data_IF_684919316144
#
_entry.id   IF_684919316144
#
_cell.length_a   1.000
_cell.length_b   1.000
_cell.length_c   1.000
_cell.angle_alpha   90.00
_cell.angle_beta   90.00
_cell.angle_gamma   90.00
#
_symmetry.space_group_name_H-M   'P 1'
#
loop_
_entity.id
_entity.type
_entity.pdbx_description
1 polymer ?
#
# COMPACT_ATOMS: atom_id res chain seq x y z
N UNK A 1 72.41 -45.98 23.05
CA UNK A 1 71.17 -45.53 24.33
C UNK A 1 70.65 -44.22 23.67
N UNK A 2 69.85 -43.94 22.68
CA UNK A 2 68.83 -42.89 22.77
C UNK A 2 67.65 -43.48 22.01
N UNK A 3 66.90 -42.77 22.09
CA UNK A 3 65.37 -42.75 21.35
C UNK A 3 65.19 -42.61 19.96
N UNK A 4 64.53 -43.22 19.47
CA UNK A 4 63.19 -42.44 18.28
C UNK A 4 62.85 -43.12 17.02
N UNK A 5 62.38 -43.75 17.07
CA UNK A 5 61.34 -44.01 15.82
C UNK A 5 61.26 -44.39 14.78
N UNK A 6 60.72 -45.39 13.80
CA UNK A 6 59.74 -45.86 12.64
C UNK A 6 59.32 -46.56 12.57
N UNK A 7 57.99 -46.96 11.69
CA UNK A 7 56.97 -47.45 11.60
C UNK A 7 57.06 -48.93 10.77
N UNK A 8 56.42 -49.16 10.98
CA UNK A 8 55.89 -50.89 9.92
C UNK A 8 53.55 -51.08 10.11
N UNK A 9 53.45 -50.98 9.05
CA UNK A 9 51.95 -50.86 8.30
C UNK A 9 50.95 -52.12 8.89
N UNK A 10 49.71 -51.43 8.54
CA UNK A 10 48.57 -51.98 9.12
C UNK A 10 48.19 -53.58 7.79
N UNK A 11 47.02 -54.18 7.76
CA UNK A 11 45.72 -53.65 7.85
C UNK A 11 45.05 -54.93 8.75
N UNK A 12 43.67 -55.34 9.08
CA UNK A 12 42.50 -55.06 8.07
C UNK A 12 41.38 -55.13 8.87
N UNK A 13 40.11 -54.55 8.84
CA UNK A 13 38.83 -55.25 8.89
C UNK A 13 37.81 -54.87 9.76
N UNK A 14 36.89 -54.37 9.73
CA UNK A 14 35.05 -54.63 9.67
C UNK A 14 35.24 -54.46 11.02
N UNK A 15 34.36 -52.99 11.40
CA UNK A 15 32.64 -52.30 10.84
C UNK A 15 31.69 -53.17 11.52
N UNK A 16 31.31 -52.26 12.89
CA UNK A 16 29.65 -52.00 13.01
C UNK A 16 29.61 -50.90 13.63
N UNK A 17 29.25 -49.82 13.05
CA UNK A 17 28.68 -48.46 13.63
C UNK A 17 27.55 -49.00 13.82
N UNK A 18 26.62 -48.90 14.98
CA UNK A 18 25.22 -48.80 14.92
C UNK A 18 24.34 -47.88 15.07
N UNK A 19 23.62 -47.23 14.37
CA UNK A 19 22.56 -45.79 13.80
C UNK A 19 22.82 -45.07 15.32
N UNK A 20 23.57 -44.27 15.54
CA UNK A 20 23.07 -42.83 16.73
C UNK A 20 21.56 -42.30 16.13
N UNK A 21 20.48 -42.56 17.01
CA UNK A 21 19.48 -41.69 16.41
C UNK A 21 19.91 -40.45 16.37
N UNK A 22 20.21 -39.60 15.01
CA UNK A 22 19.29 -37.99 14.93
C UNK A 22 18.78 -38.12 14.58
N UNK A 23 17.74 -37.59 15.66
CA UNK A 23 15.96 -37.38 14.98
C UNK A 23 16.83 -35.70 14.22
N UNK A 24 16.65 -35.74 13.06
CA UNK A 24 16.71 -35.06 11.83
C UNK A 24 15.08 -34.48 12.32
N UNK A 25 14.97 -32.92 12.63
CA UNK A 25 13.83 -32.45 13.10
C UNK A 25 13.65 -31.63 11.72
N UNK A 26 12.87 -32.17 10.53
CA UNK A 26 13.29 -31.49 9.25
C UNK A 26 11.91 -30.51 9.94
N UNK A 27 11.97 -29.28 10.16
CA UNK A 27 11.12 -28.38 10.34
C UNK A 27 10.56 -28.13 8.85
N UNK A 28 9.59 -29.11 8.55
CA UNK A 28 8.93 -29.11 7.36
C UNK A 28 7.92 -27.47 7.61
N UNK A 29 8.64 -26.24 7.62
CA UNK A 29 7.40 -24.87 6.98
C UNK A 29 6.33 -25.48 6.10
N UNK A 30 5.46 -25.47 6.95
CA UNK A 30 3.95 -25.81 6.80
C UNK A 30 3.65 -24.87 5.84
N UNK A 31 3.23 -25.11 4.77
CA UNK A 31 3.23 -24.01 3.53
C UNK A 31 1.80 -24.19 4.23
N UNK A 32 1.21 -23.39 4.86
CA UNK A 32 -0.33 -23.68 5.55
C UNK A 32 -1.00 -23.45 4.15
N UNK A 33 -1.89 -24.31 3.94
CA UNK A 33 -2.92 -24.62 2.83
C UNK A 33 -3.57 -23.30 3.09
N UNK A 34 -3.88 -22.51 2.30
CA UNK A 34 -4.56 -20.87 1.99
C UNK A 34 -6.15 -21.77 2.64
N UNK A 35 -6.15 -20.94 3.69
CA UNK A 35 -7.65 -20.95 4.65
C UNK A 35 -8.86 -20.93 3.77
N UNK A 36 -9.73 -21.56 3.51
CA UNK A 36 -10.61 -21.53 2.76
C UNK A 36 -11.27 -20.36 3.13
N UNK A 37 -11.43 -19.51 2.29
CA UNK A 37 -11.80 -18.47 2.12
C UNK A 37 -12.87 -18.24 1.94
N UNK A 38 -13.52 -17.13 3.51
CA UNK A 38 -15.02 -17.34 4.01
C UNK A 38 -15.44 -16.21 2.83
N UNK A 39 -16.93 -16.66 2.55
CA UNK A 39 -17.78 -15.90 0.88
C UNK A 39 -18.67 -14.53 2.01
N UNK A 40 -18.46 -13.50 1.68
CA UNK A 40 -19.37 -12.03 2.19
C UNK A 40 -20.12 -11.69 1.14
N UNK A 41 -21.42 -11.93 1.05
CA UNK A 41 -22.48 -11.06 0.08
C UNK A 41 -23.39 -10.29 1.03
N UNK A 42 -22.94 -9.05 -0.27
CA UNK A 42 -23.22 -7.62 0.56
C UNK A 42 -24.77 -7.19 -0.11
N UNK A 43 -25.50 -7.31 0.68
CA UNK A 43 -25.47 -6.14 1.98
C UNK A 43 -25.18 -6.80 3.68
N UNK A 44 -25.00 -8.05 3.36
CA UNK A 44 -24.07 -8.14 4.78
C UNK A 44 -23.36 -7.22 5.55
N UNK A 45 -23.60 -7.56 7.02
CA UNK A 45 -22.45 -6.63 7.43
C UNK A 45 -20.92 -7.04 7.81
N UNK A 46 -20.26 -6.55 6.80
CA UNK A 46 -19.05 -6.79 6.73
C UNK A 46 -18.04 -6.80 8.14
N UNK A 47 -18.48 -6.15 8.76
CA UNK A 47 -17.44 -5.59 9.59
C UNK A 47 -17.55 -6.84 10.79
N UNK A 48 -18.84 -7.27 10.92
CA UNK A 48 -19.40 -8.99 11.93
C UNK A 48 -18.07 -9.72 11.43
N UNK A 49 -18.10 -9.73 9.88
CA UNK A 49 -17.29 -10.39 9.31
C UNK A 49 -15.84 -10.46 9.81
N UNK A 50 -15.52 -8.97 9.66
CA UNK A 50 -13.63 -8.63 10.17
C UNK A 50 -13.66 -9.37 11.23
N UNK A 51 -14.48 -8.89 12.55
CA UNK A 51 -14.41 -9.68 13.83
C UNK A 51 -14.51 -10.82 13.96
N UNK A 52 -15.24 -11.95 13.48
CA UNK A 52 -15.56 -12.89 13.26
C UNK A 52 -14.12 -13.37 12.95
N UNK A 53 -13.37 -13.20 11.90
CA UNK A 53 -12.47 -13.51 10.85
C UNK A 53 -11.27 -14.18 12.03
N UNK A 54 -10.39 -14.98 11.70
CA UNK A 54 -9.38 -15.45 12.13
C UNK A 54 -8.29 -14.72 11.64
N UNK A 55 -7.53 -14.21 12.44
CA UNK A 55 -6.00 -13.51 11.86
C UNK A 55 -5.38 -14.16 10.67
N UNK A 56 -5.27 -13.28 9.70
CA UNK A 56 -4.33 -14.22 8.43
C UNK A 56 -5.59 -14.59 7.58
N UNK A 57 -6.44 -15.01 8.19
CA UNK A 57 -8.02 -15.17 7.13
C UNK A 57 -8.34 -14.34 5.97
N UNK A 58 -9.31 -15.22 4.96
CA UNK A 58 -9.22 -14.40 3.77
C UNK A 58 -10.89 -14.01 3.64
N UNK A 59 -11.49 -13.08 3.22
CA UNK A 59 -13.06 -12.64 3.01
C UNK A 59 -13.15 -12.53 1.21
N UNK A 60 -13.95 -13.15 0.83
CA UNK A 60 -14.21 -13.29 -0.01
C UNK A 60 -15.33 -12.38 -0.50
N UNK A 61 -15.27 -11.29 -0.75
CA UNK A 61 -16.59 -10.29 -0.69
C UNK A 61 -17.21 -9.84 -2.15
N UNK A 62 -18.42 -10.37 -1.98
CA UNK A 62 -19.23 -9.90 -3.82
C UNK A 62 -20.38 -8.95 -3.36
N UNK A 63 -20.52 -8.42 -4.23
CA UNK A 63 -21.91 -6.98 -4.12
C UNK A 63 -21.26 -5.62 -3.34
N UNK A 64 -21.95 -4.67 -2.89
CA UNK A 64 -21.88 -3.55 -2.56
C UNK A 64 -21.69 -3.80 -0.97
N UNK A 65 -20.77 -3.52 -0.26
CA UNK A 65 -20.95 -3.63 1.44
C UNK A 65 -21.31 -2.13 1.38
N UNK A 66 -22.13 -1.50 2.30
CA UNK A 66 -22.24 -0.42 3.30
C UNK A 66 -21.45 -0.06 4.13
N UNK A 67 -21.00 0.80 4.87
CA UNK A 67 -20.10 1.14 5.95
C UNK A 67 -18.94 1.75 6.20
N UNK A 68 -18.40 1.61 6.95
CA UNK A 68 -17.13 2.56 7.45
C UNK A 68 -16.85 1.08 8.54
N UNK A 69 -15.16 0.25 7.61
CA UNK A 69 -15.17 -0.52 8.10
C UNK A 69 -13.57 -1.02 8.75
N UNK A 70 -13.50 -1.21 10.28
CA UNK A 70 -12.52 -1.10 10.80
C UNK A 70 -11.55 -2.19 10.88
N UNK A 71 -10.13 -2.66 10.28
CA UNK A 71 -9.17 -3.82 10.57
C UNK A 71 -8.28 -3.30 11.85
N UNK A 72 -8.07 -4.41 12.59
CA UNK A 72 -7.54 -4.61 13.66
C UNK A 72 -6.50 -5.83 13.45
N UNK A 73 -6.58 -6.90 12.89
CA UNK A 73 -5.86 -8.09 12.58
C UNK A 73 -4.96 -7.86 10.70
N UNK A 74 -4.37 -8.90 10.76
CA UNK A 74 -4.24 -9.48 9.61
C UNK A 74 -5.40 -9.71 8.57
N UNK A 75 -5.54 -9.85 7.35
CA UNK A 75 -6.93 -10.24 6.71
C UNK A 75 -6.25 -9.95 5.33
N UNK A 76 -6.60 -10.57 4.42
CA UNK A 76 -7.41 -10.65 2.96
C UNK A 76 -8.65 -10.55 2.68
N UNK A 77 -8.94 -9.64 2.13
CA UNK A 77 -10.51 -8.92 1.47
C UNK A 77 -10.37 -9.06 -0.26
N UNK A 78 -11.16 -9.68 -0.62
CA UNK A 78 -10.72 -10.15 -2.21
C UNK A 78 -12.35 -9.98 -3.31
N UNK A 79 -11.98 -9.28 -3.71
CA UNK A 79 -13.53 -9.03 -4.54
C UNK A 79 -13.32 -10.12 -5.35
N UNK A 80 -15.18 -10.31 -5.80
CA UNK A 80 -15.15 -11.27 -6.03
C UNK A 80 -16.56 -11.41 -7.30
N UNK A 81 -16.42 -11.43 -8.46
CA UNK A 81 -17.76 -11.44 -9.48
C UNK A 81 -17.17 -9.66 -9.76
N UNK A 82 -18.62 -8.96 -10.33
CA UNK A 82 -18.63 -7.42 -11.04
C UNK A 82 -18.70 -6.33 -10.41
N UNK A 83 -17.69 -5.70 -9.54
CA UNK A 83 -17.68 -4.58 -9.42
C UNK A 83 -17.96 -4.59 -7.97
N UNK A 84 -17.02 -5.60 -6.80
CA UNK A 84 -17.08 -5.90 -5.81
C UNK A 84 -17.04 -4.72 -5.28
N UNK A 85 -17.86 -4.10 -3.95
CA UNK A 85 -17.63 -2.48 -4.03
C UNK A 85 -17.46 -2.87 -2.19
N UNK A 86 -16.48 -1.81 -1.71
CA UNK A 86 -16.86 -1.01 -0.47
C UNK A 86 -17.70 0.67 -0.45
N UNK A 87 -18.19 0.80 0.02
CA UNK A 87 -18.90 2.03 0.01
C UNK A 87 -19.21 2.82 1.28
N UNK A 88 -18.93 4.19 1.24
CA UNK A 88 -19.21 5.04 2.62
C UNK A 88 -20.26 5.35 2.42
N UNK A 89 -20.70 5.62 1.56
CA UNK A 89 -22.12 6.26 1.86
C UNK A 89 -21.83 8.38 2.82
N UNK A 90 -20.74 8.24 2.39
CA UNK A 90 -20.18 10.00 2.72
C UNK A 90 -19.67 10.41 4.33
N UNK A 91 -20.10 8.77 5.00
CA UNK A 91 -19.96 9.22 5.95
C UNK A 91 -18.62 9.24 7.34
N UNK A 92 -17.90 9.03 6.55
CA UNK A 92 -16.03 9.04 7.48
C UNK A 92 -15.12 8.34 6.62
N UNK A 93 -14.31 7.66 6.49
CA UNK A 93 -13.36 6.60 6.04
C UNK A 93 -14.13 5.51 5.61
N UNK A 94 -13.93 4.72 4.78
CA UNK A 94 -14.41 3.52 4.39
C UNK A 94 -13.38 2.68 4.83
N UNK A 95 -12.78 2.26 5.01
CA UNK A 95 -11.69 0.94 5.16
C UNK A 95 -10.78 1.91 6.43
N UNK A 96 -10.41 1.74 7.60
CA UNK A 96 -9.30 2.37 8.38
C UNK A 96 -8.30 0.88 8.98
N UNK A 97 -7.04 0.77 8.80
CA UNK A 97 -6.61 -0.32 8.81
C UNK A 97 -5.40 0.30 10.38
N UNK A 98 -5.77 -0.37 11.67
CA UNK A 98 -5.59 0.26 12.48
C UNK A 98 -3.99 -0.69 13.39
N UNK A 99 -3.45 -0.21 13.52
CA UNK A 99 -2.27 -0.75 14.38
C UNK A 99 -0.99 -1.14 13.56
N UNK A 100 0.03 -1.11 13.96
CA UNK A 100 1.60 -1.03 12.63
C UNK A 100 1.82 -1.96 12.40
N UNK A 101 1.09 -3.20 12.94
CA UNK A 101 1.41 -4.85 13.58
C UNK A 101 0.74 -5.55 12.15
N UNK A 102 -0.47 -4.79 11.46
CA UNK A 102 -1.56 -5.58 11.13
C UNK A 102 -0.96 -5.26 9.42
N UNK A 103 -1.00 -6.47 8.68
CA UNK A 103 -1.24 -6.55 7.54
C UNK A 103 -2.19 -6.98 6.79
N UNK A 104 -3.21 -5.64 5.90
CA UNK A 104 -4.44 -6.32 5.67
C UNK A 104 -4.11 -6.34 3.46
N UNK A 105 -4.53 -7.41 3.37
CA UNK A 105 -4.39 -7.13 1.60
C UNK A 105 -5.56 -6.51 0.90
N UNK A 106 -5.74 -5.91 0.11
CA UNK A 106 -7.05 -5.64 -0.06
C UNK A 106 -6.57 -6.20 -2.04
N UNK A 107 -8.01 -7.09 -2.47
CA UNK A 107 -7.86 -7.23 -3.99
C UNK A 107 -9.02 -7.29 -4.62
N UNK A 108 -8.74 -6.96 -5.89
CA UNK A 108 -9.79 -6.41 -6.94
C UNK A 108 -11.05 -6.27 -6.28
N UNK A 109 -10.80 -5.14 -4.94
CA UNK A 109 -12.13 -4.47 -4.87
C UNK A 109 -12.11 -2.34 -5.21
N UNK A 110 -13.48 -2.00 -4.94
CA UNK A 110 -13.90 -0.24 -5.64
C UNK A 110 -13.75 -0.36 -4.08
N UNK A 111 -13.18 0.97 -3.45
CA UNK A 111 -13.53 1.70 -2.16
C UNK A 111 -14.00 3.31 -2.82
N UNK A 112 -15.34 3.35 -2.16
CA UNK A 112 -16.00 4.55 -2.74
C UNK A 112 -16.61 5.21 -1.33
N UNK A 113 -17.18 6.32 -1.66
CA UNK A 113 -18.22 7.19 -1.13
C UNK A 113 -17.77 7.08 0.19
N UNK A 114 -16.49 7.43 0.59
CA UNK A 114 -15.72 7.94 1.43
C UNK A 114 -15.90 9.54 1.86
N UNK A 115 -16.12 9.90 2.57
CA UNK A 115 -16.46 11.51 3.04
C UNK A 115 -16.24 12.01 4.41
N UNK A 116 -16.73 13.46 4.70
CA UNK A 116 -16.91 14.25 5.78
C UNK A 116 -15.77 14.31 6.23
N UNK A 117 -15.37 14.52 7.33
CA UNK A 117 -14.64 15.29 8.63
C UNK A 117 -13.64 14.59 8.62
N UNK A 118 -12.26 15.36 8.78
CA UNK A 118 -10.90 14.28 9.21
C UNK A 118 -10.16 14.08 7.91
N UNK A 119 -9.34 13.15 8.08
CA UNK A 119 -7.91 12.51 6.88
C UNK A 119 -8.60 11.25 6.48
N UNK A 120 -8.56 11.01 5.55
CA UNK A 120 -8.37 9.35 4.88
C UNK A 120 -9.50 9.09 4.20
N UNK A 121 -10.41 10.19 3.19
CA UNK A 121 -11.71 9.77 2.89
C UNK A 121 -12.15 8.17 2.34
N UNK A 122 -11.27 7.72 1.12
CA UNK A 122 -11.75 6.44 1.40
C UNK A 122 -10.91 5.13 2.22
N UNK A 123 -9.51 5.43 2.45
CA UNK A 123 -8.55 4.21 3.71
C UNK A 123 -7.87 5.57 4.34
N UNK A 124 -7.94 5.55 5.42
CA UNK A 124 -7.13 5.63 6.28
C UNK A 124 -6.01 4.30 7.26
N UNK A 125 -4.61 4.46 6.99
CA UNK A 125 -3.67 3.49 7.21
C UNK A 125 -2.92 3.86 7.95
N UNK A 126 -2.79 3.36 9.40
CA UNK A 126 -1.99 3.30 10.60
C UNK A 126 -1.36 1.77 10.50
N UNK A 127 -1.26 0.43 9.70
CA UNK A 127 -0.71 -0.36 9.37
C UNK A 127 -0.10 -0.76 7.96
N UNK A 128 0.25 -1.90 7.90
CA UNK A 128 0.59 -2.29 6.56
C UNK A 128 -0.76 -2.46 5.36
N UNK A 129 -0.58 -2.02 4.89
CA UNK A 129 -1.79 -2.01 3.13
C UNK A 129 -0.94 -2.17 2.16
N UNK A 130 -1.45 -3.13 1.37
CA UNK A 130 -1.27 -3.68 -0.07
C UNK A 130 -2.51 -3.70 -1.39
N UNK A 131 -2.38 -2.80 -2.07
CA UNK A 131 -3.69 -2.56 -2.71
C UNK A 131 -2.81 -3.93 -4.21
N UNK A 132 -4.22 -4.92 -4.47
CA UNK A 132 -3.83 -5.17 -5.77
C UNK A 132 -5.05 -4.85 -6.49
N UNK A 133 -4.48 -4.76 -7.67
CA UNK A 133 -5.70 -4.90 -8.98
C UNK A 133 -6.79 -3.94 -8.21
N UNK A 134 -6.96 -2.84 -7.29
CA UNK A 134 -8.15 -2.26 -6.54
C UNK A 134 -8.09 -0.63 -6.86
N UNK A 135 -9.14 -0.47 -6.86
CA UNK A 135 -9.26 0.97 -7.36
C UNK A 135 -10.12 2.04 -5.93
N UNK A 136 -9.50 2.94 -5.78
CA UNK A 136 -9.75 3.92 -4.81
C UNK A 136 -10.20 5.45 -5.01
N UNK A 137 -11.79 5.37 -5.68
CA UNK A 137 -12.30 6.64 -6.74
C UNK A 137 -13.66 7.13 -5.83
N UNK A 138 -13.52 8.76 -6.02
CA UNK A 138 -14.72 9.33 -5.55
C UNK A 138 -14.70 9.57 -4.26
N UNK A 139 -13.63 9.46 -3.60
CA UNK A 139 -13.60 9.84 -2.36
C UNK A 139 -13.10 11.15 -1.56
N UNK A 140 -13.87 11.98 -0.50
CA UNK A 140 -13.57 12.96 -0.03
C UNK A 140 -13.17 13.38 1.27
N UNK A 141 -12.18 14.02 1.58
CA UNK A 141 -11.66 14.21 3.04
C UNK A 141 -11.79 16.04 2.97
N UNK A 142 -11.89 16.29 4.18
CA UNK A 142 -11.71 17.54 4.88
C UNK A 142 -10.28 18.37 5.31
N UNK A 143 -9.54 17.34 5.45
CA UNK A 143 -8.48 17.56 5.69
C UNK A 143 -7.36 17.16 4.53
N UNK A 144 -6.73 16.06 5.00
CA UNK A 144 -6.03 15.16 4.09
C UNK A 144 -6.08 14.03 3.55
N UNK A 145 -5.52 13.74 1.67
CA UNK A 145 -5.61 11.98 2.10
C UNK A 145 -7.44 11.47 1.17
N UNK A 146 -7.70 12.84 0.43
CA UNK A 146 -8.64 12.36 0.08
C UNK A 146 -9.41 10.91 -0.37
N UNK A 147 -8.44 10.01 -1.04
CA UNK A 147 -8.48 8.26 -1.54
C UNK A 147 -7.60 8.06 -0.63
N UNK A 148 -6.52 8.07 -0.24
CA UNK A 148 -5.56 7.36 1.10
C UNK A 148 -4.91 8.47 1.92
N UNK A 149 -5.21 8.57 2.90
CA UNK A 149 -4.56 8.81 4.16
C UNK A 149 -3.23 8.08 4.75
N UNK A 150 -2.09 7.69 4.53
CA UNK A 150 -1.05 7.11 5.16
C UNK A 150 -0.07 7.55 5.73
N UNK A 151 -0.69 6.91 7.12
CA UNK A 151 0.52 6.80 8.30
C UNK A 151 1.82 5.76 8.75
N UNK A 152 1.22 4.15 8.29
CA UNK A 152 2.19 3.64 8.28
C UNK A 152 2.80 3.10 6.76
N UNK A 153 2.52 1.86 6.32
CA UNK A 153 3.02 1.55 4.84
C UNK A 153 1.94 1.15 3.72
N UNK A 154 2.00 1.62 3.01
CA UNK A 154 1.06 1.58 1.48
C UNK A 154 1.75 0.86 0.38
N UNK A 155 1.35 0.03 0.08
CA UNK A 155 1.61 -0.59 -1.44
C UNK A 155 0.97 -0.36 -2.43
N UNK A 156 0.37 0.01 -3.25
CA UNK A 156 0.02 0.07 -4.85
C UNK A 156 0.42 -1.16 -5.62
N UNK A 157 0.12 -2.37 -6.14
CA UNK A 157 0.24 -3.05 -7.60
C UNK A 157 -1.04 -3.04 -8.29
N UNK A 158 -0.62 -2.03 -9.51
CA UNK A 158 -1.85 -2.35 -10.67
C UNK A 158 -3.10 -1.63 -10.21
N UNK A 159 -2.86 -0.58 -9.26
CA UNK A 159 -4.19 0.03 -8.81
C UNK A 159 -4.25 1.16 -9.00
N UNK A 160 -5.41 1.80 -8.90
CA UNK A 160 -6.10 3.00 -9.33
C UNK A 160 -6.53 4.57 -8.11
N UNK A 161 -6.33 5.61 -7.79
CA UNK A 161 -6.21 5.92 -6.80
C UNK A 161 -6.93 7.21 -8.02
N UNK A 162 -7.95 7.88 -7.70
CA UNK A 162 -8.70 8.34 -8.95
C UNK A 162 -9.96 9.34 -8.44
N UNK A 163 -10.32 10.81 -9.09
CA UNK A 163 -11.17 11.68 -8.39
C UNK A 163 -11.43 12.03 -7.44
N UNK A 164 -10.34 11.57 -6.19
CA UNK A 164 -10.21 11.71 -4.89
C UNK A 164 -9.98 13.21 -5.04
N UNK A 165 -10.64 13.66 -3.47
CA UNK A 165 -10.24 15.21 -3.05
C UNK A 165 -9.93 15.62 -1.58
N UNK A 166 -9.20 16.16 -1.30
CA UNK A 166 -8.84 16.76 -0.16
C UNK A 166 -9.25 17.94 -0.16
N UNK A 167 -9.09 18.81 1.04
CA UNK A 167 -9.60 20.27 1.22
C UNK A 167 -8.09 20.76 1.11
N UNK A 168 -7.06 19.79 1.95
CA UNK A 168 -6.29 20.46 2.37
C UNK A 168 -5.00 19.99 1.30
N UNK A 169 -3.61 19.04 1.68
CA UNK A 169 -2.99 18.38 0.91
C UNK A 169 -3.20 16.59 0.57
N UNK A 170 -2.59 16.20 -0.67
CA UNK A 170 -3.07 15.29 -1.22
C UNK A 170 -4.31 14.63 -1.54
N UNK A 171 -4.76 15.04 -2.45
CA UNK A 171 -6.03 14.51 -3.01
C UNK A 171 -6.21 13.26 -3.47
N UNK A 172 -5.36 12.99 -4.14
CA UNK A 172 -5.44 11.14 -4.33
C UNK A 172 -4.62 10.81 -2.65
N UNK A 173 -3.47 10.90 -2.30
CA UNK A 173 -2.64 10.31 -1.35
C UNK A 173 -1.65 11.23 -0.53
N UNK A 174 -2.24 11.35 0.60
CA UNK A 174 -1.39 12.29 1.50
C UNK A 174 -0.69 11.25 2.11
N UNK A 175 0.80 11.11 2.09
CA UNK A 175 1.93 9.89 2.90
C UNK A 175 2.76 10.82 3.88
N UNK A 176 2.36 10.69 5.01
CA UNK A 176 2.83 11.38 6.17
C UNK A 176 3.90 10.65 6.74
N UNK A 177 4.40 11.72 7.63
CA UNK A 177 5.83 11.12 8.69
C UNK A 177 5.31 10.60 9.64
N UNK A 178 5.77 10.07 10.55
CA UNK A 178 5.47 9.98 12.19
C UNK A 178 7.18 10.27 12.93
N UNK A 179 7.12 10.41 14.18
CA UNK A 179 8.31 10.43 14.94
C UNK A 179 8.73 8.88 15.28
N UNK A 180 8.34 8.01 14.93
CA UNK A 180 8.34 6.59 14.77
C UNK A 180 9.49 6.17 13.62
N UNK A 181 8.73 7.10 12.86
CA UNK A 181 9.63 6.70 11.16
C UNK A 181 8.99 7.16 9.93
N UNK A 182 9.72 7.47 8.68
CA UNK A 182 8.61 7.77 7.82
C UNK A 182 7.74 6.76 7.21
N UNK A 183 6.26 7.44 6.68
CA UNK A 183 4.87 6.86 6.36
C UNK A 183 5.74 5.95 5.00
N UNK A 184 5.94 5.18 4.00
CA UNK A 184 5.71 4.76 3.38
C UNK A 184 5.03 4.26 2.43
N UNK A 185 5.03 5.16 1.16
CA UNK A 185 4.38 4.61 0.03
C UNK A 185 4.97 4.17 -1.20
N UNK A 186 4.63 2.85 -1.94
CA UNK A 186 5.28 2.44 -2.95
C UNK A 186 4.00 2.32 -4.03
N UNK A 187 4.69 2.88 -4.93
CA UNK A 187 3.21 2.12 -6.70
C UNK A 187 4.16 1.89 -7.50
N UNK A 188 3.88 0.11 -7.85
CA UNK A 188 4.16 -0.30 -8.75
C UNK A 188 3.11 -0.56 -10.26
N UNK A 189 3.12 -0.43 -11.00
CA UNK A 189 2.45 -0.56 -12.32
C UNK A 189 0.98 0.16 -12.10
N UNK A 190 1.11 1.72 -10.99
CA UNK A 190 -0.43 1.91 -10.50
C UNK A 190 -0.37 3.25 -11.05
N UNK A 191 -1.41 3.57 -10.70
CA UNK A 191 -2.14 5.39 -11.55
C UNK A 191 -2.51 6.13 -10.02
N UNK A 192 -2.74 7.30 -10.20
CA UNK A 192 -3.11 8.20 -9.38
C UNK A 192 -3.51 9.26 -10.65
N UNK A 193 -4.78 9.69 -10.88
CA UNK A 193 -5.08 10.14 -11.59
C UNK A 193 -6.44 11.14 -11.44
N UNK A 194 -6.82 12.36 -12.01
CA UNK A 194 -8.02 13.15 -11.69
C UNK A 194 -8.19 13.65 -10.26
N UNK A 195 -7.36 13.17 -9.20
CA UNK A 195 -7.08 14.09 -7.75
C UNK A 195 -7.13 15.34 -7.71
N UNK A 196 -7.76 15.60 -6.60
CA UNK A 196 -7.82 17.46 -6.17
C UNK A 196 -7.49 18.03 -5.03
N UNK A 197 -6.55 18.28 -4.69
CA UNK A 197 -5.76 19.20 -3.15
C UNK A 197 -6.45 20.83 -3.28
N UNK A 198 -6.86 20.96 -2.21
CA UNK A 198 -7.00 22.80 -1.99
C UNK A 198 -5.34 23.03 -1.83
N UNK A 199 -4.57 22.29 -1.00
CA UNK A 199 -3.12 22.82 -1.20
C UNK A 199 -2.38 22.11 -2.01
N UNK A 200 -0.79 21.20 -1.09
CA UNK A 200 -0.29 20.75 -2.53
C UNK A 200 -0.23 19.35 -2.92
N UNK A 201 0.30 18.58 -3.41
CA UNK A 201 0.19 17.11 -3.76
C UNK A 201 -1.13 17.06 -4.37
N UNK A 202 -1.47 17.36 -5.55
CA UNK A 202 -2.75 16.81 -6.14
C UNK A 202 -3.20 15.45 -6.36
N UNK A 203 -2.41 14.92 -6.35
CA UNK A 203 -2.12 13.57 -6.80
C UNK A 203 -1.44 12.58 -5.44
N UNK A 204 -0.09 13.22 -5.28
CA UNK A 204 0.44 12.87 -4.50
C UNK A 204 0.99 13.67 -2.92
N UNK A 205 0.71 13.81 -1.66
CA UNK A 205 1.40 14.60 -0.78
C UNK A 205 2.59 13.72 -0.18
N UNK A 206 3.85 14.05 -0.27
CA UNK A 206 4.57 13.01 0.79
C UNK A 206 5.61 13.82 1.53
N UNK A 207 5.17 13.51 2.90
CA UNK A 207 6.02 14.36 3.94
C UNK A 207 7.44 12.56 4.13
N UNK A 208 6.62 11.01 4.07
CA UNK A 208 7.24 10.35 4.01
C UNK A 208 8.13 10.20 2.83
N UNK A 209 8.51 8.56 3.05
CA UNK A 209 9.13 8.01 1.79
C UNK A 209 8.44 7.82 1.03
N UNK A 210 8.80 8.17 -0.47
CA UNK A 210 7.45 7.46 -1.90
C UNK A 210 8.49 7.17 -2.78
N UNK A 211 8.40 5.67 -3.21
CA UNK A 211 8.76 5.19 -4.71
C UNK A 211 7.70 4.82 -5.37
N UNK A 212 7.53 5.40 -6.80
CA UNK A 212 7.00 5.09 -7.83
C UNK A 212 7.91 4.16 -8.78
N UNK A 213 7.64 3.52 -9.07
CA UNK A 213 7.85 2.32 -10.35
C UNK A 213 6.82 2.35 -11.24
N UNK A 214 7.26 2.72 -12.76
CA UNK A 214 6.20 2.23 -13.90
C UNK A 214 5.18 2.71 -13.61
N UNK A 215 5.26 3.66 -12.63
CA UNK A 215 3.54 4.34 -12.65
C UNK A 215 2.92 5.60 -13.19
N UNK A 216 1.49 5.76 -13.15
CA UNK A 216 1.39 7.26 -14.13
C UNK A 216 0.56 8.13 -12.45
N UNK A 217 1.03 9.66 -12.90
CA UNK A 217 0.38 10.42 -12.45
C UNK A 217 -0.22 11.37 -13.52
N UNK A 218 -1.61 11.71 -13.40
CA UNK A 218 -2.12 11.83 -14.82
C UNK A 218 -3.15 13.05 -14.09
N UNK A 219 -3.23 14.29 -14.61
CA UNK A 219 -4.56 14.60 -14.44
C UNK A 219 -4.98 15.24 -13.49
N UNK A 220 -4.09 15.35 -12.70
CA UNK A 220 -4.32 15.83 -11.43
C UNK A 220 -3.56 17.16 -10.15
N UNK A 221 -4.58 17.86 -9.90
CA UNK A 221 -5.08 19.05 -9.37
C UNK A 221 -4.71 19.75 -8.34
N UNK A 222 -3.68 20.71 -8.05
CA UNK A 222 -3.37 21.41 -6.82
C UNK A 222 -3.80 22.71 -6.17
N UNK A 223 -4.26 23.05 -5.87
CA UNK A 223 -4.50 24.92 -5.00
C UNK A 223 -3.02 25.58 -4.70
N UNK A 224 -2.16 24.73 -4.28
CA UNK A 224 -0.60 25.20 -4.04
C UNK A 224 -0.03 24.14 -4.43
N UNK A 225 1.22 23.71 -4.76
CA UNK A 225 1.97 23.49 -5.18
C UNK A 225 2.31 21.80 -5.72
N UNK A 226 2.86 21.13 -6.67
CA UNK A 226 3.10 20.21 -7.07
C UNK A 226 1.39 19.18 -7.58
N UNK A 227 1.11 19.58 -8.33
CA UNK A 227 0.25 18.82 -8.84
C UNK A 227 -0.12 17.53 -9.39
N UNK A 228 1.03 17.22 -9.91
CA UNK A 228 1.65 15.77 -9.81
C UNK A 228 1.76 15.08 -8.62
N UNK A 229 2.51 15.57 -7.63
CA UNK A 229 3.55 15.23 -6.62
C UNK A 229 4.15 16.23 -6.04
N UNK A 230 4.08 16.25 -4.69
CA UNK A 230 4.57 17.29 -3.60
C UNK A 230 5.22 16.34 -2.23
N UNK A 231 6.75 16.79 -2.82
CA UNK A 231 7.73 15.69 -2.07
C UNK A 231 8.35 17.26 -0.98
N UNK A 232 7.80 16.64 0.30
CA UNK A 232 8.19 18.08 1.49
C UNK A 232 9.77 18.42 1.37
N UNK A 233 10.06 18.81 2.56
CA UNK A 233 10.98 18.87 3.19
C UNK A 233 11.81 17.63 4.01
N UNK A 234 12.79 16.70 3.58
CA UNK A 234 13.71 16.01 4.08
C UNK A 234 12.77 14.45 4.25
N UNK A 235 11.68 14.62 3.01
CA UNK A 235 11.12 12.92 2.10
C UNK A 235 12.34 12.53 1.31
N UNK A 236 12.02 10.97 1.02
CA UNK A 236 12.80 10.69 0.55
C UNK A 236 11.79 10.03 -0.93
N UNK A 237 12.05 10.63 -1.92
CA UNK A 237 11.03 10.47 -3.30
C UNK A 237 11.67 10.17 -4.20
N UNK A 238 11.71 8.83 -4.83
CA UNK A 238 12.28 8.58 -6.10
C UNK A 238 11.61 7.85 -7.18
N UNK A 239 11.71 8.08 -8.09
CA UNK A 239 10.64 7.82 -9.15
C UNK A 239 11.55 6.97 -10.45
N UNK A 240 11.00 5.73 -11.00
CA UNK A 240 12.01 4.85 -11.88
C UNK A 240 10.72 4.30 -12.79
N UNK A 241 10.95 4.46 -13.98
CA UNK A 241 10.04 4.61 -15.48
C UNK A 241 8.55 4.93 -15.26
N UNK A 242 8.23 5.94 -14.99
CA UNK A 242 7.11 6.78 -14.37
C UNK A 242 6.71 7.53 -15.15
N UNK A 243 5.45 8.17 -15.36
CA UNK A 243 4.86 9.09 -16.36
C UNK A 243 4.41 10.08 -15.66
N UNK A 244 4.37 11.86 -15.35
CA UNK A 244 4.15 12.68 -14.57
C UNK A 244 3.40 13.63 -15.37
N UNK A 245 2.05 13.58 -16.42
CA UNK A 245 1.69 14.11 -16.98
C UNK A 245 0.07 14.94 -17.09
N UNK A 246 -0.35 16.02 -17.57
CA UNK A 246 -1.32 16.73 -17.38
C UNK A 246 -1.90 17.22 -16.10
N UNK A 247 -0.89 17.85 -15.25
CA UNK A 247 -1.01 17.99 -13.71
C UNK A 247 -1.20 19.63 -13.49
N UNK A 248 -1.69 19.66 -12.71
CA UNK A 248 -2.21 21.41 -12.67
C UNK A 248 -1.49 22.02 -11.22
N UNK A 249 -0.63 22.99 -10.79
CA UNK A 249 -0.83 23.37 -9.81
C UNK A 249 -0.42 25.01 -9.42
N UNK A 250 -1.11 25.42 -8.50
CA UNK A 250 -0.46 27.76 -8.49
C UNK A 250 1.21 27.52 -8.99
N UNK A 251 2.04 26.20 -8.25
CA UNK A 251 2.86 26.42 -8.69
C UNK A 251 3.61 25.10 -8.92
N UNK A 252 4.57 25.15 -9.59
CA UNK A 252 4.84 23.54 -10.63
C UNK A 252 3.70 22.30 -10.66
N UNK A 253 2.96 22.66 -11.70
CA UNK A 253 2.05 21.46 -12.21
C UNK A 253 2.46 20.33 -11.94
N UNK A 254 3.58 19.94 -12.34
CA UNK A 254 4.17 18.38 -12.24
C UNK A 254 4.55 17.76 -10.93
N UNK A 255 5.68 18.31 -10.63
CA UNK A 255 6.39 17.91 -9.24
C UNK A 255 6.86 18.92 -8.97
N UNK A 256 7.21 19.48 -6.99
CA UNK A 256 7.48 19.89 -6.52
C UNK A 256 8.35 19.65 -5.34
N UNK A 257 9.48 19.85 -4.90
CA UNK A 257 10.59 19.76 -3.72
C UNK A 257 11.41 19.04 -4.36
N UNK A 258 12.41 18.07 -3.63
CA UNK A 258 13.39 17.00 -4.29
C UNK A 258 12.86 15.91 -4.34
N UNK A 259 12.91 15.68 -5.88
CA UNK A 259 12.46 13.85 -6.03
C UNK A 259 14.04 13.42 -6.88
N UNK A 260 14.29 12.14 -6.21
CA UNK A 260 15.59 11.44 -7.40
C UNK A 260 15.11 10.84 -8.96
N UNK A 261 15.55 10.81 -9.87
CA UNK A 261 14.76 9.94 -11.10
C UNK A 261 15.42 9.15 -11.21
N UNK A 262 15.31 7.60 -11.33
CA UNK A 262 16.85 6.89 -11.40
C UNK A 262 15.69 5.89 -12.85
N UNK A 263 17.19 6.23 -13.57
CA UNK A 263 16.77 4.92 -15.61
C UNK A 263 16.76 6.38 -16.01
N UNK A 264 16.63 6.33 -17.43
CA UNK A 264 16.46 6.89 -18.29
C UNK A 264 14.63 7.41 -19.02
N UNK A 265 13.97 6.53 -18.47
CA UNK A 265 12.26 6.09 -18.61
C UNK A 265 11.13 6.61 -18.14
N UNK A 266 11.99 7.41 -16.87
CA UNK A 266 10.63 8.53 -16.45
C UNK A 266 10.19 10.00 -17.45
N UNK A 267 8.92 10.30 -17.62
CA UNK A 267 8.80 11.26 -18.16
C UNK A 267 7.81 12.63 -17.36
N UNK A 268 8.74 13.77 -17.37
CA UNK A 268 7.62 14.94 -16.60
C UNK A 268 7.46 15.44 -18.14
N UNK A 269 5.77 15.73 -17.94
CA UNK A 269 5.42 16.55 -19.35
C UNK A 269 4.29 17.14 -19.61
N UNK A 270 3.90 18.44 -20.27
CA UNK A 270 2.43 18.74 -20.12
C UNK A 270 1.89 19.00 -18.69
N UNK A 271 2.78 19.29 -17.77
CA UNK A 271 2.02 19.92 -16.72
C UNK A 271 2.36 21.56 -16.67
N UNK A 272 1.29 22.14 -15.89
CA UNK A 272 0.98 23.38 -15.81
C UNK A 272 0.95 24.03 -14.97
N UNK A 273 1.18 25.61 -14.86
CA UNK A 273 1.01 26.29 -13.45
C UNK A 273 -0.62 26.52 -13.66
N UNK A 274 -1.47 26.35 -12.20
CA UNK A 274 -2.67 27.67 -12.04
C UNK A 274 -3.19 28.44 -12.35
N UNK A 275 -3.29 29.22 -13.98
CA UNK A 275 -3.37 30.30 -14.11
C UNK A 275 -3.00 30.92 -15.47
N UNK A 276 -3.17 31.87 -16.38
CA UNK A 276 -2.72 32.40 -17.58
C UNK A 276 -1.13 32.16 -17.80
#
# INVERSE_FOLDING_TARGET
MNDGLRQVRRPSGISRIGPRSGVVLLLLASVAEPALAKRVYCPTNLQSELDAIKSGGTLEISGTCVGHFVVWKNVELRGKGTAPTLFGAGGGTVLTIMGAANRVKVKNLTITGGGGVGDGGGILNYGDLTLIGSTVVGNNAVNHGGGIYNYGTTTLKQSQVTGNIAGLDGGGIYNNSSASGWGTLSLYGSEVTGNKAGGGGGGIYSFGSAYLKNSVLNGNQAGGDGGGLKSAQGSITTVTGSVITGNIAASNGGVSGTVTFKGKQSTISGNLPDGP
#
